data_IF_022442740559
#
_entry.id   IF_022442740559
#
_cell.length_a   1.000
_cell.length_b   1.000
_cell.length_c   1.000
_cell.angle_alpha   90.00
_cell.angle_beta   90.00
_cell.angle_gamma   90.00
#
_symmetry.space_group_name_H-M   'P 1'
#
loop_
_entity.id
_entity.type
_entity.pdbx_description
1 polymer ?
#
# COMPACT_ATOMS: atom_id res chain seq x y z
N UNK A 1 -3.63 9.14 -78.49
CA UNK A 1 -2.83 8.17 -77.45
C UNK A 1 -2.48 9.11 -76.61
N UNK A 2 -2.44 9.82 -75.73
CA UNK A 2 -1.91 10.27 -74.68
C UNK A 2 -1.92 9.94 -73.18
N UNK A 3 -1.35 9.03 -72.69
CA UNK A 3 -1.84 8.61 -71.13
C UNK A 3 -1.75 9.61 -70.23
N UNK A 4 -2.81 9.55 -69.24
CA UNK A 4 -2.24 10.76 -68.11
C UNK A 4 -2.79 9.69 -66.95
N UNK A 5 -1.60 9.29 -66.15
CA UNK A 5 -1.42 8.24 -65.28
C UNK A 5 -1.64 8.77 -63.99
N UNK A 6 -3.00 8.91 -63.33
CA UNK A 6 -3.62 9.54 -62.16
C UNK A 6 -3.13 8.40 -60.81
N UNK A 7 -1.78 9.26 -60.31
CA UNK A 7 -1.52 8.43 -58.98
C UNK A 7 -2.42 8.57 -57.70
N UNK A 8 -2.87 7.81 -57.48
CA UNK A 8 -3.68 7.64 -56.11
C UNK A 8 -2.37 7.49 -55.00
N UNK A 9 -2.58 9.11 -54.69
CA UNK A 9 -1.88 8.92 -53.12
C UNK A 9 -2.52 7.95 -52.13
N UNK A 10 -1.90 7.02 -51.30
CA UNK A 10 -2.66 6.22 -50.69
C UNK A 10 -2.14 7.08 -49.32
N UNK A 11 -3.39 8.29 -48.62
CA UNK A 11 -3.04 8.54 -47.25
C UNK A 11 -3.18 7.52 -46.34
N UNK A 12 -1.87 6.86 -46.43
CA UNK A 12 -1.35 5.98 -44.59
C UNK A 12 -2.15 6.91 -43.64
N UNK A 13 -3.37 7.09 -42.97
CA UNK A 13 -3.53 7.36 -41.67
C UNK A 13 -2.15 6.51 -40.87
N UNK A 14 -1.22 7.06 -40.19
CA UNK A 14 -0.28 6.68 -39.28
C UNK A 14 -1.13 7.16 -38.24
N UNK A 15 -2.09 5.84 -37.78
CA UNK A 15 -2.48 5.84 -36.72
C UNK A 15 -1.42 6.13 -35.39
N UNK A 16 -1.37 7.46 -35.29
CA UNK A 16 -0.31 7.70 -33.68
C UNK A 16 -1.08 7.06 -32.61
N UNK A 17 -1.11 5.92 -32.10
CA UNK A 17 -1.16 5.25 -30.93
C UNK A 17 -1.18 6.20 -30.46
N UNK A 18 -2.55 6.17 -29.44
CA UNK A 18 -2.89 7.11 -28.44
C UNK A 18 -1.34 6.17 -27.20
N UNK A 19 -0.35 7.08 -26.50
CA UNK A 19 0.26 6.28 -25.78
C UNK A 19 -0.28 5.04 -24.55
N UNK A 20 0.05 4.29 -24.44
CA UNK A 20 -1.13 2.69 -24.65
C UNK A 20 -1.03 3.18 -22.99
N UNK A 21 -2.07 3.34 -22.55
CA UNK A 21 -2.85 3.85 -20.91
C UNK A 21 -1.85 2.59 -20.58
N UNK A 22 -0.97 3.11 -20.03
CA UNK A 22 -0.33 1.97 -18.57
C UNK A 22 -1.51 1.29 -17.96
N UNK A 23 -2.62 1.75 -17.50
CA UNK A 23 -3.68 1.22 -16.77
C UNK A 23 -4.77 2.28 -17.11
N UNK A 24 -6.22 2.19 -17.11
CA UNK A 24 -7.45 2.59 -16.95
C UNK A 24 -8.41 2.50 -16.05
N UNK A 25 -8.64 3.74 -15.21
CA UNK A 25 -9.26 3.64 -14.43
C UNK A 25 -11.05 2.98 -14.71
N UNK A 26 -11.57 1.92 -13.94
CA UNK A 26 -12.62 1.52 -14.18
C UNK A 26 -13.68 1.74 -13.45
N UNK A 27 -13.56 1.81 -12.26
CA UNK A 27 -14.33 2.14 -11.07
C UNK A 27 -12.94 2.71 -9.54
N UNK A 28 -13.29 3.74 -9.09
CA UNK A 28 -12.85 4.39 -8.31
C UNK A 28 -13.60 4.90 -7.45
N UNK A 29 -13.60 4.54 -5.96
CA UNK A 29 -14.62 4.83 -4.67
C UNK A 29 -13.66 5.33 -3.31
N UNK A 30 -13.31 5.85 -2.87
CA UNK A 30 -12.84 6.41 -1.44
C UNK A 30 -13.86 6.69 -0.49
N UNK A 31 -15.19 6.45 -1.07
CA UNK A 31 -16.14 6.31 0.45
C UNK A 31 -16.21 7.67 0.85
N UNK A 32 -15.06 8.66 1.15
CA UNK A 32 -15.51 9.92 1.41
C UNK A 32 -16.61 10.75 1.12
N UNK A 33 -17.80 11.25 2.39
CA UNK A 33 -18.66 12.25 2.43
C UNK A 33 -18.27 13.32 1.76
N UNK A 34 -19.26 13.75 1.63
CA UNK A 34 -19.25 15.63 1.29
C UNK A 34 -20.19 15.28 -0.46
N UNK A 35 -20.16 16.68 -1.20
CA UNK A 35 -20.91 16.75 -2.64
C UNK A 35 -20.43 15.61 -3.42
N UNK A 36 -21.81 14.85 -3.74
CA UNK A 36 -21.50 13.60 -4.69
C UNK A 36 -22.83 13.32 -5.63
N UNK A 37 -22.49 13.36 -7.24
CA UNK A 37 -23.47 12.79 -7.64
C UNK A 37 -24.65 11.65 -7.07
N UNK A 38 -26.01 12.03 -7.22
CA UNK A 38 -26.70 11.26 -6.63
C UNK A 38 -28.09 11.23 -7.59
N UNK A 39 -28.25 9.72 -7.68
CA UNK A 39 -29.90 9.39 -8.71
C UNK A 39 -29.02 9.48 -10.28
N UNK A 40 -30.49 9.53 -10.85
CA UNK A 40 -30.65 9.11 -12.25
C UNK A 40 -29.88 10.51 -13.11
N UNK A 41 -29.80 11.85 -12.64
CA UNK A 41 -29.51 12.64 -12.77
C UNK A 41 -28.05 13.42 -12.34
N UNK A 42 -27.85 12.86 -12.09
CA UNK A 42 -26.37 13.15 -11.30
C UNK A 42 -26.08 14.86 -10.65
N UNK A 43 -27.18 15.22 -10.43
CA UNK A 43 -27.17 16.01 -8.95
C UNK A 43 -26.41 15.87 -8.46
N UNK A 44 -25.42 16.79 -7.53
CA UNK A 44 -24.96 16.81 -6.22
C UNK A 44 -25.96 16.81 -5.13
N UNK A 45 -25.62 15.66 -4.35
CA UNK A 45 -25.86 15.75 -2.52
C UNK A 45 -24.91 15.69 -1.49
N UNK A 46 -25.17 16.29 -1.02
CA UNK A 46 -24.04 15.77 0.59
C UNK A 46 -24.28 14.74 1.02
N UNK A 47 -23.52 13.70 0.59
CA UNK A 47 -22.95 12.06 1.29
C UNK A 47 -22.63 12.60 2.90
N UNK A 48 -23.17 12.28 3.79
CA UNK A 48 -23.42 12.13 5.05
C UNK A 48 -22.76 10.93 5.73
N UNK A 49 -22.10 10.80 6.67
CA UNK A 49 -22.01 9.61 7.79
C UNK A 49 -23.69 9.62 7.93
N UNK A 50 -23.38 7.49 7.62
CA UNK A 50 -24.52 6.82 7.82
C UNK A 50 -25.86 7.11 6.51
N UNK A 51 -25.52 7.89 5.94
CA UNK A 51 -26.14 7.86 4.57
C UNK A 51 -26.22 6.75 3.63
N UNK A 52 -27.43 5.97 3.52
CA UNK A 52 -27.26 4.52 2.24
C UNK A 52 -26.49 4.97 0.83
N UNK A 53 -25.38 3.71 0.66
CA UNK A 53 -24.81 4.52 -0.37
C UNK A 53 -25.58 4.14 -1.79
N UNK A 54 -26.93 3.84 -1.41
CA UNK A 54 -28.07 3.11 -2.84
C UNK A 54 -28.27 4.83 -3.89
N UNK A 55 -28.10 4.77 -4.66
CA UNK A 55 -28.36 6.15 -5.56
C UNK A 55 -27.02 7.11 -5.85
N UNK A 56 -26.08 6.99 -4.65
CA UNK A 56 -25.11 7.83 -5.01
C UNK A 56 -23.73 7.04 -5.95
N UNK A 57 -23.21 8.32 -6.83
CA UNK A 57 -22.05 7.63 -8.06
C UNK A 57 -20.56 7.58 -7.05
N UNK A 58 -19.77 6.25 -7.96
CA UNK A 58 -18.84 6.50 -7.26
C UNK A 58 -17.91 7.27 -8.06
N UNK A 59 -16.60 7.60 -7.58
CA UNK A 59 -15.70 8.90 -8.00
C UNK A 59 -15.75 8.72 -9.29
N UNK A 60 -15.56 7.11 -9.76
CA UNK A 60 -15.56 6.75 -11.37
C UNK A 60 -16.26 5.39 -11.14
N UNK A 61 -16.94 5.40 -12.18
CA UNK A 61 -17.69 6.24 -13.40
C UNK A 61 -18.27 7.44 -12.86
N UNK A 62 -18.81 8.08 -13.44
CA UNK A 62 -19.82 9.62 -12.97
C UNK A 62 -20.88 9.05 -13.96
N UNK A 63 -21.56 7.91 -13.63
CA UNK A 63 -22.83 7.81 -14.51
C UNK A 63 -23.64 6.19 -13.78
N UNK A 64 -23.22 5.95 -13.21
CA UNK A 64 -23.34 4.81 -12.41
C UNK A 64 -23.60 4.83 -10.74
N UNK A 65 -24.73 3.89 -10.51
CA UNK A 65 -24.95 4.31 -8.98
C UNK A 65 -24.75 3.38 -8.12
N UNK A 66 -24.45 3.31 -6.94
CA UNK A 66 -24.86 1.86 -6.01
C UNK A 66 -25.93 1.46 -5.64
N UNK A 67 -26.27 0.52 -5.86
CA UNK A 67 -27.53 -0.10 -5.44
C UNK A 67 -27.44 -1.08 -4.25
N UNK A 68 -28.42 -0.58 -2.87
CA UNK A 68 -28.54 -1.57 -1.75
C UNK A 68 -30.67 -1.98 -2.07
N UNK A 69 -30.70 -2.44 -1.53
CA UNK A 69 -32.11 -2.28 -0.90
C UNK A 69 -32.88 -1.00 -0.51
N UNK A 70 -33.46 -0.68 -0.68
CA UNK A 70 -34.48 0.47 -0.49
C UNK A 70 -35.39 0.51 0.68
N UNK A 71 -35.45 -0.30 1.28
CA UNK A 71 -35.98 -0.58 3.08
C UNK A 71 -35.51 0.18 4.25
N UNK A 72 -36.31 0.76 4.69
CA UNK A 72 -35.89 1.72 5.70
C UNK A 72 -36.07 0.29 7.37
N UNK A 73 -34.95 0.16 7.72
CA UNK A 73 -34.73 -0.38 8.82
C UNK A 73 -33.50 -1.90 8.75
N UNK A 74 -33.38 -1.98 7.52
CA UNK A 74 -32.41 -3.40 7.33
C UNK A 74 -31.01 -2.59 7.41
N UNK A 75 -30.08 -3.25 8.09
CA UNK A 75 -28.78 -2.73 7.93
C UNK A 75 -28.47 -2.46 6.91
N UNK A 76 -27.81 -1.91 5.79
CA UNK A 76 -27.54 -1.36 4.66
C UNK A 76 -25.63 -0.71 4.88
N UNK A 77 -25.33 -0.88 3.40
CA UNK A 77 -23.98 -0.33 3.40
C UNK A 77 -25.01 1.01 3.60
N UNK A 78 -23.73 1.99 4.24
CA UNK A 78 -23.74 2.99 4.22
C UNK A 78 -22.62 4.07 4.34
N UNK A 79 -22.50 5.46 4.17
CA UNK A 79 -20.97 5.84 4.24
C UNK A 79 -20.57 6.17 6.04
N UNK A 80 -19.47 5.79 5.98
CA UNK A 80 -18.79 5.86 7.37
C UNK A 80 -17.82 6.81 7.39
N UNK A 81 -17.42 6.86 8.72
CA UNK A 81 -16.38 7.33 9.11
C UNK A 81 -14.89 6.79 9.76
N UNK A 82 -13.95 6.50 8.97
CA UNK A 82 -12.85 5.89 10.12
C UNK A 82 -11.62 6.85 10.23
N UNK A 83 -11.28 7.22 11.23
CA UNK A 83 -9.82 7.58 12.01
C UNK A 83 -9.43 5.99 12.00
N UNK A 84 -7.81 6.19 11.96
CA UNK A 84 -7.45 4.87 12.49
C UNK A 84 -8.16 4.08 13.80
N UNK A 85 -8.75 4.36 14.23
CA UNK A 85 -9.89 4.25 15.26
C UNK A 85 -11.42 4.23 14.78
N UNK A 86 -12.05 3.40 14.37
CA UNK A 86 -13.53 3.39 13.73
C UNK A 86 -14.80 3.74 14.99
N UNK A 87 -14.17 3.95 16.35
CA UNK A 87 -14.57 4.39 17.28
C UNK A 87 -14.34 5.95 17.58
N UNK A 88 -12.97 6.89 17.44
CA UNK A 88 -12.52 7.86 17.74
C UNK A 88 -12.86 8.80 16.36
N UNK A 89 -13.82 9.86 16.96
CA UNK A 89 -14.83 11.15 15.90
C UNK A 89 -13.17 12.17 15.85
N UNK A 90 -12.05 11.93 14.92
CA UNK A 90 -11.35 12.96 15.02
C UNK A 90 -12.30 14.37 14.21
N UNK A 91 -12.62 15.81 15.00
CA UNK A 91 -12.96 16.69 14.02
C UNK A 91 -12.25 17.28 13.20
N UNK A 92 -10.66 16.94 12.88
CA UNK A 92 -9.66 17.44 12.23
C UNK A 92 -9.13 16.84 11.26
N UNK A 93 -9.78 15.58 11.05
CA UNK A 93 -9.13 14.68 9.96
C UNK A 93 -9.71 14.88 8.28
N UNK A 94 -9.20 15.47 7.49
CA UNK A 94 -9.59 16.06 6.20
C UNK A 94 -9.98 14.08 5.07
N UNK A 95 -9.47 13.07 5.39
CA UNK A 95 -9.76 12.20 5.37
C UNK A 95 -10.60 11.20 5.74
N UNK A 96 -11.40 11.64 6.21
CA UNK A 96 -12.49 10.56 6.78
C UNK A 96 -13.18 9.93 5.14
N UNK A 97 -13.63 8.43 5.01
CA UNK A 97 -14.13 7.78 3.83
C UNK A 97 -13.46 6.45 3.83
N UNK A 98 -15.03 5.89 4.10
CA UNK A 98 -15.52 4.13 4.39
C UNK A 98 -16.84 3.98 3.97
N UNK A 99 -16.96 2.64 3.57
CA UNK A 99 -18.28 2.19 3.66
C UNK A 99 -18.54 1.54 4.71
N UNK A 100 -19.57 0.93 5.15
CA UNK A 100 -20.07 -0.32 6.60
C UNK A 100 -20.95 -0.55 6.24
N UNK A 101 -21.15 -1.83 6.15
CA UNK A 101 -22.20 -2.75 6.43
C UNK A 101 -22.36 -3.72 7.54
N UNK A 102 -23.33 -4.91 7.36
CA UNK A 102 -23.49 -5.48 8.61
C UNK A 102 -24.51 -6.55 8.68
N UNK A 103 -24.46 -7.96 8.66
CA UNK A 103 -25.72 -8.83 8.75
C UNK A 103 -26.37 -9.19 8.17
N UNK A 104 -25.49 -9.32 6.76
CA UNK A 104 -26.29 -9.75 5.30
C UNK A 104 -25.91 -8.61 4.36
N UNK A 105 -26.20 -7.33 4.24
CA UNK A 105 -26.01 -6.05 4.15
C UNK A 105 -25.34 -6.35 1.80
N UNK A 106 -25.79 -6.17 0.93
CA UNK A 106 -25.44 -6.16 0.17
C UNK A 106 -25.25 -4.69 -0.68
N UNK A 107 -24.44 -4.62 -1.24
CA UNK A 107 -24.23 -3.54 -1.93
C UNK A 107 -23.91 -4.23 -3.42
N UNK A 108 -24.42 -3.22 -4.38
CA UNK A 108 -23.76 -3.81 -6.08
C UNK A 108 -23.87 -2.34 -6.70
N UNK A 109 -22.73 -2.30 -7.49
CA UNK A 109 -22.30 -1.39 -8.44
C UNK A 109 -22.20 -2.00 -9.61
N UNK A 110 -23.31 -1.55 -11.06
CA UNK A 110 -23.22 -2.35 -12.15
C UNK A 110 -21.94 -1.85 -12.97
N UNK A 111 -20.93 -3.16 -13.15
CA UNK A 111 -19.82 -3.45 -13.68
C UNK A 111 -19.90 -3.75 -15.35
N UNK A 112 -19.28 -3.71 -16.04
CA UNK A 112 -18.66 -4.46 -17.42
C UNK A 112 -17.33 -4.92 -17.12
N UNK A 113 -17.43 -6.45 -17.41
CA UNK A 113 -15.60 -6.60 -17.40
C UNK A 113 -15.18 -6.38 -18.43
N UNK A 114 -14.02 -5.72 -18.70
CA UNK A 114 -13.21 -5.50 -19.56
C UNK A 114 -12.29 -6.91 -20.62
N UNK A 115 -12.21 -7.02 -21.76
CA UNK A 115 -12.10 -8.07 -22.28
C UNK A 115 -10.29 -8.81 -21.75
N UNK A 116 -9.56 -7.30 -21.48
CA UNK A 116 -8.09 -7.85 -21.47
C UNK A 116 -8.31 -7.81 -19.20
N UNK A 117 -6.69 -8.25 -18.78
CA UNK A 117 -6.61 -8.21 -17.18
C UNK A 117 -7.05 -7.05 -16.84
N UNK A 118 -7.61 -7.20 -15.73
CA UNK A 118 -8.15 -6.46 -14.86
C UNK A 118 -8.15 -6.51 -13.21
N UNK A 119 -7.67 -5.55 -12.17
CA UNK A 119 -7.09 -5.78 -10.93
C UNK A 119 -8.20 -4.94 -10.47
N UNK A 120 -9.06 -5.88 -9.38
CA UNK A 120 -9.63 -5.06 -8.24
C UNK A 120 -8.61 -4.74 -7.30
N UNK A 121 -9.24 -3.67 -6.60
CA UNK A 121 -8.15 -3.59 -5.30
C UNK A 121 -8.91 -2.57 -4.21
N UNK A 122 -8.71 -3.07 -2.84
CA UNK A 122 -9.58 -2.33 -2.13
C UNK A 122 -8.86 -2.27 -0.49
N UNK A 123 -9.01 -1.83 0.72
CA UNK A 123 -8.73 -1.47 1.57
C UNK A 123 -9.74 -2.43 2.68
N UNK A 124 -9.40 -3.34 3.65
CA UNK A 124 -10.60 -3.92 4.31
C UNK A 124 -10.25 -3.96 6.07
N UNK A 125 -11.10 -3.55 6.84
CA UNK A 125 -10.87 -4.07 8.26
C UNK A 125 -12.15 -4.92 8.70
N UNK A 126 -11.61 -6.50 9.61
CA UNK A 126 -13.05 -6.67 10.24
C UNK A 126 -12.34 -6.62 11.45
N UNK A 127 -13.86 -7.15 12.53
CA UNK A 127 -13.61 -7.29 13.46
C UNK A 127 -12.66 -8.26 14.13
N UNK A 128 -11.64 -8.38 14.92
CA UNK A 128 -10.99 -8.83 15.19
C UNK A 128 -11.41 -9.69 16.01
N UNK A 129 -10.85 -11.22 15.84
CA UNK A 129 -10.76 -12.41 16.31
C UNK A 129 -12.44 -13.14 15.98
N UNK A 130 -13.27 -12.59 14.87
CA UNK A 130 -15.18 -12.75 15.09
C UNK A 130 -14.67 -13.60 13.87
N UNK A 131 -15.87 -14.29 13.69
CA UNK A 131 -16.51 -15.14 12.72
C UNK A 131 -16.49 -14.45 11.36
N UNK A 132 -17.34 -13.11 11.72
CA UNK A 132 -17.62 -12.43 10.49
C UNK A 132 -16.60 -12.03 9.23
N UNK A 133 -17.51 -11.95 8.20
CA UNK A 133 -16.92 -11.86 7.16
C UNK A 133 -17.13 -10.63 5.73
N UNK A 134 -16.08 -10.41 5.02
CA UNK A 134 -16.10 -9.41 4.17
C UNK A 134 -16.33 -10.48 3.01
N UNK A 135 -17.77 -10.41 2.29
CA UNK A 135 -17.46 -10.79 0.61
C UNK A 135 -17.43 -9.49 -0.38
N UNK A 136 -16.35 -9.90 -1.01
CA UNK A 136 -16.34 -8.91 -2.12
C UNK A 136 -15.81 -9.02 -3.97
N UNK A 137 -15.97 -8.49 -4.99
CA UNK A 137 -15.55 -9.62 -6.45
C UNK A 137 -17.09 -9.22 -7.37
N UNK A 138 -17.13 -9.47 -7.95
CA UNK A 138 -17.91 -10.02 -9.31
C UNK A 138 -18.81 -10.47 -9.66
N UNK A 139 -20.15 -10.56 -9.80
CA UNK A 139 -21.40 -11.51 -9.61
C UNK A 139 -22.01 -10.66 -10.99
N UNK A 140 -22.95 -11.94 -11.53
CA UNK A 140 -24.48 -12.09 -12.06
C UNK A 140 -25.61 -11.31 -11.85
N UNK A 141 -25.80 -11.72 -10.46
CA UNK A 141 -26.61 -11.34 -9.66
C UNK A 141 -26.82 -10.13 -9.09
N UNK A 142 -28.53 -9.76 -8.99
CA UNK A 142 -28.81 -8.00 -8.62
C UNK A 142 -29.70 -8.87 -7.37
N UNK A 143 -29.59 -9.48 -6.85
CA UNK A 143 -30.07 -9.91 -5.17
C UNK A 143 -29.50 -9.11 -4.59
N UNK A 144 -30.56 -9.02 -3.40
CA UNK A 144 -29.68 -8.27 -2.16
C UNK A 144 -29.55 -8.69 -0.54
N UNK A 145 -29.60 -10.02 -0.95
CA UNK A 145 -29.20 -11.15 -0.30
C UNK A 145 -28.37 -12.65 -0.62
N UNK A 146 -27.42 -12.85 0.00
CA UNK A 146 -26.83 -14.23 -0.17
C UNK A 146 -26.30 -14.08 -1.73
N UNK A 147 -25.54 -13.19 -1.99
CA UNK A 147 -25.58 -12.48 -3.55
C UNK A 147 -24.48 -13.58 -4.72
N UNK A 148 -22.97 -13.63 -3.44
CA UNK A 148 -21.85 -13.80 -4.03
C UNK A 148 -22.16 -15.76 -4.21
N UNK A 149 -22.73 -16.52 -2.79
CA UNK A 149 -23.05 -18.05 -3.08
C UNK A 149 -24.46 -18.11 -4.00
N UNK A 150 -25.06 -17.48 -4.37
CA UNK A 150 -25.95 -17.84 -5.38
C UNK A 150 -25.72 -17.38 -6.78
N UNK A 151 -24.63 -15.91 -6.98
CA UNK A 151 -24.30 -15.60 -8.28
C UNK A 151 -23.41 -15.02 -8.09
N UNK A 152 -22.14 -15.19 -7.67
CA UNK A 152 -20.79 -14.30 -7.52
C UNK A 152 -20.32 -15.14 -8.60
N UNK A 153 -19.73 -14.57 -9.90
CA UNK A 153 -18.99 -15.07 -10.66
C UNK A 153 -17.05 -15.05 -10.17
N UNK A 154 -16.79 -14.18 -9.38
CA UNK A 154 -15.32 -14.24 -9.32
C UNK A 154 -15.25 -13.63 -7.80
N UNK A 155 -14.97 -13.87 -6.41
CA UNK A 155 -14.81 -13.43 -5.32
C UNK A 155 -14.19 -13.80 -4.24
N UNK A 156 -14.12 -12.74 -3.19
CA UNK A 156 -12.94 -13.00 -2.15
C UNK A 156 -13.86 -13.17 -1.35
N UNK A 157 -13.65 -13.70 -0.38
CA UNK A 157 -14.18 -14.02 1.28
C UNK A 157 -13.32 -13.70 2.39
N UNK A 158 -13.01 -12.46 3.15
CA UNK A 158 -12.25 -12.62 3.98
C UNK A 158 -13.36 -12.39 5.34
N UNK A 159 -12.40 -13.47 6.68
CA UNK A 159 -12.96 -12.88 7.91
C UNK A 159 -11.96 -12.75 8.93
N UNK A 160 -12.93 -11.97 10.28
CA UNK A 160 -12.33 -12.06 11.46
C UNK A 160 -10.80 -12.67 11.97
N UNK A 161 -10.77 -13.23 11.33
CA UNK A 161 -9.74 -14.66 12.30
C UNK A 161 -8.49 -14.45 11.29
N UNK A 162 -8.41 -14.15 10.04
CA UNK A 162 -7.13 -14.46 9.20
C UNK A 162 -7.76 -14.64 7.64
N UNK A 163 -8.50 -15.68 7.98
CA UNK A 163 -9.30 -16.47 6.92
C UNK A 163 -9.43 -15.65 5.35
N UNK A 164 -8.72 -16.05 4.38
CA UNK A 164 -9.45 -15.79 2.94
C UNK A 164 -9.47 -16.83 1.92
N UNK A 165 -10.78 -16.75 1.24
CA UNK A 165 -10.94 -17.63 0.38
C UNK A 165 -11.20 -17.26 -1.22
N UNK A 166 -10.34 -17.14 -2.09
CA UNK A 166 -11.21 -16.91 -3.57
C UNK A 166 -12.01 -17.89 -4.61
N UNK A 167 -13.08 -17.71 -4.93
CA UNK A 167 -14.12 -18.24 -5.22
C UNK A 167 -14.36 -17.87 -6.52
N UNK A 168 -14.55 -18.51 -7.81
CA UNK A 168 -14.58 -18.27 -9.12
C UNK A 168 -15.72 -19.76 -9.50
N UNK A 169 -16.97 -19.02 -10.36
CA UNK A 169 -18.11 -20.07 -10.91
C UNK A 169 -18.93 -20.92 -10.06
N UNK A 170 -18.63 -20.36 -8.68
CA UNK A 170 -19.57 -20.88 -7.31
C UNK A 170 -18.94 -20.54 -6.08
N UNK A 171 -19.43 -21.40 -5.03
CA UNK A 171 -19.36 -21.19 -3.40
C UNK A 171 -18.18 -21.82 -3.02
N UNK A 172 -17.25 -22.66 -4.08
CA UNK A 172 -16.61 -23.48 -3.43
C UNK A 172 -15.30 -22.76 -4.44
N UNK A 173 -14.00 -22.81 -3.22
CA UNK A 173 -12.96 -21.79 -3.43
C UNK A 173 -11.66 -22.68 -3.97
N UNK A 174 -11.55 -21.49 -5.27
CA UNK A 174 -10.19 -22.39 -5.77
C UNK A 174 -8.66 -21.73 -5.64
N UNK A 175 -8.90 -20.99 -4.51
CA UNK A 175 -7.73 -20.63 -3.47
C UNK A 175 -7.87 -20.26 -2.35
N UNK A 176 -7.11 -20.37 -1.57
CA UNK A 176 -7.44 -20.32 0.58
C UNK A 176 -6.37 -19.99 0.66
N UNK A 177 -6.32 -19.37 2.23
CA UNK A 177 -4.93 -19.59 3.11
C UNK A 177 -5.44 -18.79 4.20
N UNK A 178 -4.15 -17.99 4.96
CA UNK A 178 -4.36 -17.16 5.88
C UNK A 178 -3.62 -15.85 5.30
N UNK A 179 -4.37 -14.33 6.34
CA UNK A 179 -3.42 -13.53 6.42
C UNK A 179 -2.89 -13.10 7.49
N UNK A 180 -2.29 -12.02 8.28
CA UNK A 180 -2.10 -11.24 8.80
C UNK A 180 -3.42 -9.96 9.14
N UNK A 181 -4.24 -9.89 9.58
CA UNK A 181 -5.20 -8.66 9.72
C UNK A 181 -4.27 -7.92 10.80
N UNK A 182 -4.27 -6.78 10.41
CA UNK A 182 -4.59 -5.72 11.25
C UNK A 182 -5.13 -5.25 12.31
N UNK A 183 -5.29 -4.94 13.47
CA UNK A 183 -6.02 -4.19 14.41
C UNK A 183 -6.91 -3.35 13.79
N UNK A 184 -7.43 -2.65 14.62
CA UNK A 184 -8.60 -1.05 13.99
C UNK A 184 -7.53 -0.27 13.91
N UNK A 185 -6.87 -0.53 15.20
CA UNK A 185 -5.56 0.62 15.25
C UNK A 185 -4.26 0.15 14.56
N UNK A 186 -4.15 -1.07 13.90
CA UNK A 186 -3.14 -1.87 13.42
C UNK A 186 -2.76 -1.62 12.01
N UNK A 187 -3.92 -1.20 10.85
CA UNK A 187 -3.67 -1.23 9.86
C UNK A 187 -4.95 -1.71 9.09
N UNK A 188 -4.91 -1.13 7.72
CA UNK A 188 -5.83 -1.89 6.67
C UNK A 188 -5.06 -3.07 5.91
N UNK A 189 -6.48 -4.24 6.06
CA UNK A 189 -5.86 -5.37 5.18
C UNK A 189 -5.96 -5.32 3.45
N UNK A 190 -4.96 -5.15 2.68
CA UNK A 190 -4.85 -4.63 1.22
C UNK A 190 -5.42 -5.92 0.46
N UNK A 191 -6.62 -6.16 -0.46
CA UNK A 191 -6.79 -6.50 -1.24
C UNK A 191 -6.68 -6.73 -2.11
N UNK A 192 -5.94 -7.25 -3.31
CA UNK A 192 -5.71 -7.14 -4.65
C UNK A 192 -5.70 -8.24 -5.35
N UNK A 193 -7.05 -7.91 -6.51
CA UNK A 193 -6.90 -9.39 -7.14
C UNK A 193 -7.09 -9.19 -8.94
N UNK A 194 -6.24 -9.88 -9.26
CA UNK A 194 -6.17 -9.42 -10.70
C UNK A 194 -7.02 -10.44 -11.38
N UNK A 195 -7.90 -10.49 -12.39
CA UNK A 195 -8.05 -11.38 -13.20
C UNK A 195 -7.57 -11.34 -14.71
N UNK A 196 -7.39 -12.22 -15.36
CA UNK A 196 -6.82 -12.29 -16.77
C UNK A 196 -8.07 -13.24 -17.52
N UNK A 197 -8.56 -12.81 -18.37
CA UNK A 197 -10.41 -13.35 -19.14
C UNK A 197 -9.42 -13.85 -19.85
N UNK A 198 -8.67 -13.45 -20.73
CA UNK A 198 -7.98 -14.55 -21.91
C UNK A 198 -7.12 -15.88 -21.16
N UNK A 199 -6.58 -15.58 -19.78
CA UNK A 199 -5.54 -16.91 -19.43
C UNK A 199 -6.50 -17.73 -18.48
N UNK A 200 -7.80 -17.34 -18.61
CA UNK A 200 -8.77 -17.62 -17.08
C UNK A 200 -7.97 -18.03 -15.97
N UNK A 201 -7.07 -17.08 -15.47
CA UNK A 201 -6.28 -16.95 -14.31
C UNK A 201 -6.61 -15.65 -13.37
N UNK A 202 -6.67 -16.11 -11.93
CA UNK A 202 -6.78 -15.13 -11.13
C UNK A 202 -5.39 -15.13 -10.58
N UNK A 203 -4.56 -14.40 -10.17
CA UNK A 203 -3.74 -13.73 -9.40
C UNK A 203 -3.76 -12.30 -8.59
N UNK A 204 -2.73 -12.14 -7.38
CA UNK A 204 -2.61 -11.08 -7.04
C UNK A 204 -1.82 -11.14 -5.11
N UNK A 205 -2.71 -10.59 -4.41
CA UNK A 205 -2.52 -10.59 -3.14
C UNK A 205 -3.35 -10.32 -1.51
N UNK A 206 -3.40 -10.84 -0.81
CA UNK A 206 -4.20 -10.61 0.44
C UNK A 206 -3.49 -10.02 1.79
N UNK A 207 -3.17 -8.69 1.78
CA UNK A 207 -2.02 -8.64 2.92
C UNK A 207 -0.78 -8.84 2.40
N UNK A 208 0.25 -8.76 2.83
CA UNK A 208 1.45 -9.57 2.19
C UNK A 208 1.58 -11.24 1.45
N UNK A 209 0.05 -11.93 1.99
CA UNK A 209 -0.23 -13.36 1.89
C UNK A 209 -0.29 -13.75 -0.20
N UNK A 210 0.38 -13.84 -1.15
CA UNK A 210 0.30 -14.10 -2.31
C UNK A 210 -0.81 -14.91 -3.01
N UNK A 211 -1.57 -14.63 -4.04
CA UNK A 211 -2.78 -15.20 -4.58
C UNK A 211 -1.97 -15.72 -5.97
N UNK A 212 -2.15 -17.08 -6.37
CA UNK A 212 -2.27 -17.55 -7.43
C UNK A 212 -0.69 -17.42 -8.06
N UNK A 213 -0.70 -17.29 -9.20
CA UNK A 213 -1.69 -17.75 -10.61
C UNK A 213 -2.42 -19.00 -10.13
N UNK A 214 -4.06 -18.22 -9.90
CA UNK A 214 -4.79 -20.12 -10.55
C UNK A 214 -5.51 -19.50 -11.49
N UNK A 215 -6.14 -21.22 -11.68
CA UNK A 215 -6.64 -21.32 -13.14
C UNK A 215 -7.94 -21.15 -12.87
N UNK A 216 -8.58 -20.75 -13.17
CA UNK A 216 -10.62 -20.49 -13.07
C UNK A 216 -11.34 -21.20 -13.75
N UNK A 217 -12.58 -21.72 -13.27
CA UNK A 217 -13.43 -22.16 -14.97
C UNK A 217 -14.67 -21.20 -15.40
N UNK A 218 -14.61 -21.33 -16.11
CA UNK A 218 -15.58 -20.51 -17.16
C UNK A 218 -16.70 -19.92 -16.07
N UNK A 219 -16.63 -18.22 -15.77
CA UNK A 219 -17.14 -17.53 -15.27
C UNK A 219 -18.56 -17.35 -15.71
N UNK A 220 -19.46 -17.38 -14.41
CA UNK A 220 -20.90 -16.58 -15.04
C UNK A 220 -20.73 -15.16 -15.88
N UNK A 221 -21.73 -14.35 -16.25
CA UNK A 221 -21.37 -13.12 -16.95
C UNK A 221 -21.15 -12.36 -15.73
N UNK A 222 -19.68 -11.23 -15.82
CA UNK A 222 -19.97 -10.43 -14.71
C UNK A 222 -20.55 -9.11 -15.17
N UNK A 223 -21.83 -8.81 -14.34
CA UNK A 223 -22.28 -7.69 -14.35
C UNK A 223 -22.50 -6.78 -13.60
N UNK A 224 -21.90 -6.78 -11.96
CA UNK A 224 -22.16 -6.30 -10.75
C UNK A 224 -20.31 -6.54 -10.55
N UNK A 225 -19.83 -5.23 -9.85
CA UNK A 225 -18.92 -5.31 -8.52
C UNK A 225 -19.83 -5.41 -7.45
N UNK A 226 -19.70 -6.24 -6.18
CA UNK A 226 -20.44 -6.20 -5.24
C UNK A 226 -19.25 -6.15 -3.82
N UNK A 227 -20.41 -6.11 -3.11
CA UNK A 227 -20.05 -6.34 -1.74
C UNK A 227 -21.05 -6.71 -0.80
N UNK A 228 -20.57 -7.52 0.45
CA UNK A 228 -21.75 -8.17 1.12
C UNK A 228 -20.81 -8.25 2.57
N UNK A 229 -21.93 -8.00 3.25
CA UNK A 229 -21.17 -8.03 4.74
C UNK A 229 -22.08 -9.67 5.65
N UNK A 230 -21.03 -10.02 5.89
CA UNK A 230 -21.63 -11.94 6.62
C UNK A 230 -21.32 -11.76 8.32
N UNK A 231 -22.83 -12.17 8.83
CA UNK A 231 -22.41 -12.30 10.31
C UNK A 231 -22.19 -11.09 10.84
N UNK A 232 -21.60 -10.21 11.01
CA UNK A 232 -21.07 -9.25 12.05
C UNK A 232 -20.88 -7.54 11.00
N UNK A 233 -20.50 -6.74 10.90
CA UNK A 233 -20.09 -6.11 10.12
C UNK A 233 -18.88 -6.07 9.34
N UNK A 234 -18.49 -5.55 8.55
CA UNK A 234 -17.69 -5.12 7.47
C UNK A 234 -17.35 -3.93 7.22
N UNK A 235 -15.94 -3.29 6.57
CA UNK A 235 -15.73 -2.23 6.45
C UNK A 235 -14.96 -2.35 5.05
N UNK A 236 -14.90 -1.49 3.83
CA UNK A 236 -14.41 -1.24 2.86
C UNK A 236 -13.64 0.00 2.54
N UNK A 237 -12.32 0.31 2.19
CA UNK A 237 -11.50 1.61 1.78
C UNK A 237 -11.47 1.50 0.34
N UNK A 238 -10.67 3.13 -0.18
CA UNK A 238 -10.05 2.84 -1.25
C UNK A 238 -10.52 1.95 -2.37
N UNK A 239 -11.74 1.73 -3.01
CA UNK A 239 -11.99 0.61 -3.73
C UNK A 239 -11.26 1.46 -5.17
N UNK A 240 -10.53 0.48 -5.83
CA UNK A 240 -10.69 0.44 -7.45
C UNK A 240 -10.54 -0.66 -8.15
N UNK A 241 -10.84 -0.47 -9.45
CA UNK A 241 -10.86 -1.43 -10.35
C UNK A 241 -10.32 -0.54 -11.74
N UNK A 242 -8.70 -1.46 -11.78
CA UNK A 242 -8.04 -0.74 -13.18
C UNK A 242 -7.70 -2.12 -14.14
N UNK A 243 -8.03 -1.27 -15.64
CA UNK A 243 -7.53 -2.78 -16.24
C UNK A 243 -6.09 -1.90 -17.03
N UNK A 244 -5.42 -2.96 -16.96
CA UNK A 244 -3.60 -3.25 -17.51
C UNK A 244 -3.00 -3.14 -16.28
N UNK A 245 -1.18 -2.66 -16.68
CA UNK A 245 -0.60 -2.80 -15.42
C UNK A 245 -0.73 -2.18 -14.69
N UNK A 246 -0.94 -2.31 -13.25
CA UNK A 246 -1.02 -1.60 -12.07
C UNK A 246 0.40 -0.72 -11.71
N UNK A 247 -0.07 0.32 -11.09
CA UNK A 247 0.78 1.17 -10.63
C UNK A 247 1.98 0.55 -9.66
N UNK A 248 3.17 1.10 -9.76
CA UNK A 248 4.47 -0.27 -9.27
C UNK A 248 5.52 1.24 -8.95
N UNK A 249 5.68 1.34 -7.73
CA UNK A 249 6.91 2.09 -7.21
C UNK A 249 8.29 1.70 -6.26
N UNK A 250 9.40 1.38 -6.51
CA UNK A 250 10.36 0.70 -5.53
C UNK A 250 11.36 2.78 -5.63
N UNK A 251 12.32 2.26 -4.42
CA UNK A 251 13.13 3.09 -3.70
C UNK A 251 13.99 2.59 -4.47
N UNK A 252 15.43 3.55 -4.91
CA UNK A 252 16.57 2.94 -5.57
C UNK A 252 17.84 4.63 -5.15
N UNK A 253 18.69 3.79 -4.57
CA UNK A 253 20.26 4.79 -4.09
C UNK A 253 20.10 4.64 -2.50
N UNK A 254 21.65 5.03 -2.05
CA UNK A 254 22.28 5.13 -0.96
C UNK A 254 21.93 3.89 -0.05
N UNK A 255 23.02 3.76 0.37
CA UNK A 255 23.00 2.25 1.66
C UNK A 255 23.02 2.56 2.62
N UNK A 256 22.15 1.72 3.13
CA UNK A 256 20.97 1.89 4.45
C UNK A 256 22.05 2.12 5.85
N UNK A 257 23.14 2.58 6.01
CA UNK A 257 24.29 3.69 6.72
C UNK A 257 25.11 4.56 5.85
N UNK A 258 24.47 5.49 6.80
CA UNK A 258 25.11 7.05 5.80
C UNK A 258 25.77 7.70 7.00
N UNK A 259 27.18 8.49 6.34
CA UNK A 259 27.94 8.74 7.24
C UNK A 259 27.57 10.25 8.26
N UNK A 260 27.69 10.66 9.08
CA UNK A 260 27.09 11.48 9.33
C UNK A 260 27.82 13.28 8.23
N UNK A 261 27.19 13.77 8.13
CA UNK A 261 27.01 14.92 7.31
C UNK A 261 27.00 15.19 5.92
N UNK A 262 26.86 13.27 5.29
CA UNK A 262 26.84 13.02 4.02
C UNK A 262 25.90 13.74 3.30
N UNK A 263 25.79 13.33 1.83
CA UNK A 263 24.44 13.97 0.93
C UNK A 263 23.54 12.20 0.76
N UNK A 264 22.92 12.31 1.66
CA UNK A 264 21.54 10.96 0.71
C UNK A 264 21.09 11.28 -0.69
N UNK A 265 21.00 10.44 -1.76
CA UNK A 265 19.88 10.61 -2.78
C UNK A 265 19.17 9.23 -3.15
N UNK A 266 18.12 9.72 -2.85
CA UNK A 266 16.83 8.54 -3.09
C UNK A 266 16.21 8.87 -4.25
N UNK A 267 15.95 7.83 -5.38
CA UNK A 267 15.35 8.05 -7.04
C UNK A 267 14.23 7.03 -6.17
N UNK A 268 13.04 7.58 -6.60
CA UNK A 268 11.57 6.47 -6.92
C UNK A 268 11.52 6.31 -8.47
N UNK A 269 11.96 4.65 -8.36
CA UNK A 269 11.86 4.04 -9.73
C UNK A 269 10.18 3.65 -9.91
N UNK A 270 9.31 3.95 -10.90
CA UNK A 270 8.08 3.44 -11.21
C UNK A 270 7.82 3.44 -12.80
N UNK A 271 6.67 2.19 -12.61
CA UNK A 271 6.10 2.20 -13.85
C UNK A 271 4.97 3.58 -14.18
N UNK A 272 5.20 4.38 -13.76
CA UNK A 272 3.63 5.42 -13.86
C UNK A 272 4.41 6.20 -15.01
N UNK A 273 3.13 6.38 -15.67
CA UNK A 273 3.25 7.37 -17.59
C UNK A 273 3.76 8.97 -16.67
N UNK A 274 3.66 9.26 -17.96
CA UNK A 274 3.86 10.95 -17.31
C UNK A 274 2.65 11.67 -17.74
N UNK A 275 2.26 12.39 -16.95
CA UNK A 275 2.89 12.79 -15.46
C UNK A 275 2.52 11.90 -15.04
N UNK A 276 3.99 11.74 -13.65
CA UNK A 276 3.41 11.38 -12.20
C UNK A 276 3.76 11.96 -11.54
N UNK A 277 2.71 11.91 -10.21
CA UNK A 277 2.92 13.10 -9.15
C UNK A 277 3.53 12.23 -8.16
N UNK A 278 4.41 13.04 -7.27
CA UNK A 278 5.65 12.04 -6.09
C UNK A 278 5.27 13.34 -4.84
N UNK A 279 5.65 12.19 -3.60
CA UNK A 279 5.42 12.82 -2.67
C UNK A 279 6.64 11.77 -2.11
N UNK A 280 7.29 12.27 -1.07
CA UNK A 280 8.14 11.49 -0.09
C UNK A 280 7.51 11.46 1.25
N UNK A 281 7.87 10.41 2.20
CA UNK A 281 7.56 10.16 3.35
C UNK A 281 8.71 9.78 3.92
N UNK A 282 8.83 10.18 5.28
CA UNK A 282 9.85 9.09 6.04
C UNK A 282 8.87 9.33 7.58
N UNK A 283 8.94 8.22 8.49
CA UNK A 283 8.23 7.05 9.02
C UNK A 283 7.15 7.59 8.94
N UNK A 284 6.24 7.31 7.62
CA UNK A 284 4.72 7.37 7.37
C UNK A 284 4.14 8.68 7.53
N UNK A 285 4.88 10.15 7.52
CA UNK A 285 4.79 11.10 7.52
C UNK A 285 5.05 11.68 6.24
N UNK A 286 4.11 12.38 5.11
CA UNK A 286 4.86 13.52 4.41
C UNK A 286 5.77 14.47 4.69
N UNK A 287 7.38 14.76 4.08
CA UNK A 287 8.13 15.41 4.18
C UNK A 287 8.03 16.46 2.76
N UNK A 288 8.06 17.66 3.67
CA UNK A 288 8.39 19.01 2.45
C UNK A 288 9.55 18.99 2.01
N UNK A 289 10.09 19.89 1.44
CA UNK A 289 11.27 20.89 1.31
C UNK A 289 12.14 21.01 2.34
N UNK A 290 13.08 21.56 2.95
CA UNK A 290 13.49 22.41 4.04
C UNK A 290 13.70 21.31 5.11
N UNK A 291 14.00 22.12 6.41
CA UNK A 291 15.13 21.59 7.21
C UNK A 291 14.39 20.41 8.18
N UNK A 292 15.04 18.63 8.33
CA UNK A 292 14.62 18.11 8.60
C UNK A 292 15.45 18.47 10.46
N UNK A 293 14.52 17.47 11.27
CA UNK A 293 15.37 17.46 12.45
C UNK A 293 16.77 17.30 12.47
N UNK A 294 17.53 18.25 13.35
CA UNK A 294 19.15 17.85 13.17
C UNK A 294 19.91 18.85 12.19
N UNK A 295 18.87 19.55 11.83
CA UNK A 295 19.42 20.63 10.47
C UNK A 295 19.48 19.74 9.21
N UNK A 296 19.28 18.62 8.72
CA UNK A 296 20.08 18.01 7.65
C UNK A 296 18.52 18.93 6.47
N UNK A 297 18.64 19.09 5.24
CA UNK A 297 18.08 19.79 4.18
C UNK A 297 17.46 18.86 2.92
N UNK A 298 16.04 18.93 3.28
CA UNK A 298 15.60 18.22 2.20
C UNK A 298 15.26 19.02 1.30
N UNK A 299 15.47 18.28 -0.27
CA UNK A 299 14.99 18.84 -1.67
C UNK A 299 14.30 17.93 -2.34
N UNK A 300 13.49 18.22 -3.74
CA UNK A 300 12.97 17.29 -4.14
C UNK A 300 12.02 16.60 -4.02
N UNK A 301 11.21 16.78 -2.94
CA UNK A 301 10.29 16.28 -1.93
C UNK A 301 8.92 15.74 -2.96
N UNK A 302 8.79 16.14 -3.75
CA UNK A 302 7.46 16.36 -4.41
C UNK A 302 8.25 15.75 -6.36
N UNK A 303 9.26 15.38 -5.95
CA UNK A 303 10.16 14.72 -7.78
C UNK A 303 10.64 13.32 -7.43
N UNK A 304 10.72 12.40 -8.72
CA UNK A 304 11.59 10.92 -8.62
C UNK A 304 12.49 11.33 -7.91
N UNK A 305 13.42 12.30 -7.33
CA UNK A 305 14.79 12.47 -6.77
C UNK A 305 14.51 13.08 -5.41
N UNK A 306 14.68 12.44 -4.62
CA UNK A 306 14.85 13.09 -2.97
C UNK A 306 16.34 13.20 -2.96
N UNK A 307 16.33 14.68 -2.44
CA UNK A 307 18.22 14.60 -1.86
C UNK A 307 18.00 15.04 -0.77
N UNK A 308 19.05 14.81 0.64
CA UNK A 308 19.11 15.10 1.93
C UNK A 308 20.28 15.40 2.33
N UNK A 309 20.97 16.64 2.69
CA UNK A 309 22.35 16.98 2.56
C UNK A 309 22.32 17.11 4.12
N UNK A 310 23.66 17.20 4.79
CA UNK A 310 24.18 17.26 5.98
C UNK A 310 23.47 16.06 6.87
N UNK A 311 22.93 15.22 6.44
CA UNK A 311 22.43 13.13 6.69
C UNK A 311 23.07 13.28 8.53
N UNK A 312 22.37 13.18 9.47
CA UNK A 312 22.59 12.82 10.70
C UNK A 312 21.72 12.23 11.67
N UNK A 313 21.79 11.67 12.78
CA UNK A 313 21.53 10.76 13.77
C UNK A 313 19.75 11.31 13.19
N UNK A 314 19.43 12.16 13.58
CA UNK A 314 18.00 12.66 14.00
C UNK A 314 17.08 12.81 12.51
N UNK A 315 18.00 12.88 11.26
CA UNK A 315 17.06 13.01 9.95
C UNK A 315 16.75 11.21 9.63
N UNK A 316 17.83 10.32 10.45
CA UNK A 316 17.41 8.74 10.08
C UNK A 316 16.09 8.57 10.09
N UNK A 317 15.84 7.15 9.59
CA UNK A 317 14.27 6.69 9.75
C UNK A 317 13.86 5.92 8.21
N UNK A 318 12.55 5.71 8.24
CA UNK A 318 12.18 4.71 7.21
C UNK A 318 11.48 5.87 5.97
N UNK A 319 12.38 5.51 4.53
CA UNK A 319 11.64 6.39 3.76
C UNK A 319 10.91 5.63 2.90
N UNK A 320 9.98 6.29 1.88
CA UNK A 320 9.23 5.50 1.07
C UNK A 320 8.33 6.64 -0.16
N UNK A 321 8.51 6.11 -1.27
CA UNK A 321 8.15 7.31 -2.26
C UNK A 321 6.49 6.46 -2.73
N UNK A 322 5.77 7.98 -2.08
CA UNK A 322 3.98 7.76 -3.06
C UNK A 322 4.33 8.48 -4.40
N UNK A 323 3.76 7.83 -5.34
CA UNK A 323 3.62 7.75 -6.64
C UNK A 323 2.05 7.75 -6.87
N UNK A 324 1.53 8.55 -7.81
CA UNK A 324 0.24 8.88 -8.22
C UNK A 324 0.16 9.15 -9.77
N UNK A 325 -0.69 8.88 -10.33
CA UNK A 325 -0.95 9.02 -11.60
C UNK A 325 -2.52 8.84 -11.86
N UNK A 326 -3.10 9.24 -13.00
CA UNK A 326 -4.96 9.13 -13.29
C UNK A 326 -5.56 7.43 -12.73
N UNK A 327 -4.84 6.44 -12.94
CA UNK A 327 -5.30 5.40 -12.36
C UNK A 327 -4.85 5.38 -10.81
N UNK A 328 -4.83 5.93 -10.19
CA UNK A 328 -4.69 6.06 -8.56
C UNK A 328 -3.11 6.42 -7.91
N UNK A 329 -2.95 6.31 -6.68
CA UNK A 329 -1.54 6.09 -5.80
C UNK A 329 -1.05 4.73 -5.46
N UNK A 330 0.02 4.47 -5.29
CA UNK A 330 0.58 3.75 -4.87
C UNK A 330 2.09 4.07 -4.00
N UNK A 331 2.34 3.15 -2.83
CA UNK A 331 3.78 3.39 -2.12
C UNK A 331 4.52 2.55 -2.46
N UNK A 332 5.84 2.94 -2.49
CA UNK A 332 7.31 1.79 -2.15
C UNK A 332 7.27 0.81 -1.05
N UNK A 333 7.90 0.12 -1.27
CA UNK A 333 8.32 -0.23 0.11
C UNK A 333 9.42 0.79 0.57
N UNK A 334 9.25 0.96 1.87
CA UNK A 334 10.43 2.00 2.82
C UNK A 334 12.27 1.14 2.95
N UNK A 335 12.63 2.09 2.67
CA UNK A 335 14.03 2.29 2.87
C UNK A 335 14.63 2.75 3.89
N UNK A 336 15.02 1.98 5.35
CA UNK A 336 15.43 2.26 6.53
C UNK A 336 17.03 2.81 6.13
N UNK A 337 17.28 3.94 6.48
CA UNK A 337 18.52 4.74 6.62
C UNK A 337 18.89 5.24 7.91
N UNK A 338 20.09 4.82 8.37
CA UNK A 338 20.77 5.10 9.82
C UNK A 338 22.03 5.97 9.75
N UNK A 339 22.46 5.99 10.59
CA UNK A 339 23.84 7.03 10.60
C UNK A 339 24.87 6.36 11.56
N UNK A 340 25.26 5.19 10.64
CA UNK A 340 26.08 4.26 11.01
C UNK A 340 27.51 3.84 10.49
N UNK A 341 27.43 4.68 9.15
CA UNK A 341 28.56 4.67 8.14
C UNK A 341 29.78 4.94 8.70
N UNK A 342 30.73 3.75 9.11
CA UNK A 342 32.04 3.47 9.80
C UNK A 342 31.90 3.44 10.88
N UNK A 343 31.03 3.22 11.65
CA UNK A 343 30.40 2.41 13.01
C UNK A 343 30.28 1.01 13.10
N UNK A 344 31.54 0.57 12.02
CA UNK A 344 31.67 -1.35 12.50
C UNK A 344 31.97 -1.35 14.36
N UNK A 345 32.96 -0.47 14.62
CA UNK A 345 33.19 -0.46 16.11
C UNK A 345 32.45 0.10 16.97
N UNK A 346 31.70 -0.14 17.48
CA UNK A 346 31.65 1.17 19.05
C UNK A 346 32.37 0.94 20.40
N UNK A 347 33.25 2.26 20.04
CA UNK A 347 33.81 2.58 21.32
C UNK A 347 33.31 2.37 22.64
N UNK A 348 32.59 2.62 22.98
CA UNK A 348 31.23 1.86 24.31
C UNK A 348 31.22 0.76 24.51
N UNK A 349 32.49 -0.35 24.83
CA UNK A 349 32.82 -1.50 24.64
C UNK A 349 32.28 -2.23 25.83
N UNK A 350 31.35 -1.34 26.33
CA UNK A 350 30.52 -1.80 28.28
C UNK A 350 28.97 -0.88 28.30
N UNK A 351 28.71 -0.47 27.22
CA UNK A 351 27.19 0.29 26.57
C UNK A 351 26.66 1.11 28.21
N UNK A 352 27.69 1.15 28.78
CA UNK A 352 27.52 2.36 29.83
C UNK A 352 26.85 3.77 29.44
N UNK A 353 26.98 4.21 28.21
CA UNK A 353 26.39 5.16 27.33
C UNK A 353 27.33 6.42 27.48
N UNK A 354 28.72 5.90 27.59
CA UNK A 354 29.84 7.14 27.44
C UNK A 354 31.13 6.10 27.38
N UNK A 355 31.52 7.03 26.19
CA UNK A 355 32.88 6.89 25.90
C UNK A 355 34.06 7.47 26.88
N UNK A 356 34.92 6.24 27.31
CA UNK A 356 35.38 6.48 28.61
C UNK A 356 36.72 5.56 28.90
N UNK A 357 37.48 5.68 30.13
CA UNK A 357 38.56 4.80 30.57
C UNK A 357 37.98 3.20 30.92
N UNK A 358 36.64 3.05 31.26
CA UNK A 358 35.54 2.13 31.39
C UNK A 358 35.65 1.28 30.15
N UNK A 359 35.75 1.40 29.06
CA UNK A 359 35.90 1.06 27.96
C UNK A 359 37.09 0.00 28.00
N UNK A 360 38.20 1.19 28.14
CA UNK A 360 39.32 0.38 28.39
C UNK A 360 39.92 -0.87 29.19
N UNK A 361 38.80 -0.40 30.35
CA UNK A 361 38.59 -1.67 31.73
C UNK A 361 37.99 -2.92 31.10
N UNK A 362 36.88 -2.13 30.22
CA UNK A 362 36.37 -3.98 29.50
C UNK A 362 36.80 -4.53 28.56
N UNK A 363 37.48 -4.22 27.88
CA UNK A 363 38.01 -4.36 27.19
C UNK A 363 39.71 -4.89 27.20
N UNK A 364 40.48 -4.92 28.20
CA UNK A 364 40.95 -5.53 29.38
C UNK A 364 40.92 -6.77 29.76
N UNK A 365 39.26 -6.63 29.85
CA UNK A 365 38.70 -7.86 30.78
C UNK A 365 38.33 -8.87 29.73
N UNK A 366 38.37 -8.60 28.39
CA UNK A 366 37.67 -9.34 27.16
C UNK A 366 38.79 -10.32 26.83
N UNK A 367 39.97 -9.23 26.84
CA UNK A 367 41.39 -10.01 26.67
C UNK A 367 41.50 -11.14 27.15
N UNK A 368 41.61 -10.82 28.86
CA UNK A 368 41.53 -11.85 29.23
C UNK A 368 40.29 -12.93 29.40
N UNK A 369 39.43 -12.96 28.95
CA UNK A 369 38.53 -14.09 28.75
C UNK A 369 37.01 -13.56 29.63
N UNK A 370 37.53 -12.70 30.02
CA UNK A 370 36.19 -12.11 31.42
C UNK A 370 35.46 -10.93 30.32
N UNK A 371 34.06 -11.55 29.84
CA UNK A 371 33.00 -10.82 29.23
C UNK A 371 31.81 -9.97 29.92
N UNK A 372 31.92 -9.91 31.23
CA UNK A 372 30.82 -9.52 31.98
C UNK A 372 30.51 -8.60 32.06
N UNK A 373 31.56 -7.59 31.70
CA UNK A 373 31.27 -5.97 31.59
C UNK A 373 31.17 -5.98 30.14
N UNK A 374 30.88 -6.69 29.20
CA UNK A 374 31.22 -6.45 27.67
C UNK A 374 29.85 -6.59 26.94
N UNK A 375 28.87 -5.58 26.62
CA UNK A 375 28.18 -6.24 25.24
C UNK A 375 28.73 -6.42 23.83
N UNK A 376 28.53 -7.75 23.23
CA UNK A 376 28.91 -8.31 22.31
C UNK A 376 28.30 -7.44 21.21
N UNK A 377 28.66 -7.44 20.33
CA UNK A 377 29.45 -8.23 19.59
C UNK A 377 31.02 -7.81 19.56
N UNK A 378 31.47 -6.68 19.32
CA UNK A 378 32.69 -6.80 18.34
C UNK A 378 33.99 -6.43 20.21
N UNK A 379 34.47 -7.30 20.19
CA UNK A 379 35.58 -7.77 21.62
C UNK A 379 36.84 -7.88 20.87
N UNK A 380 37.05 -7.79 19.67
CA UNK A 380 37.71 -7.24 18.19
C UNK A 380 37.72 -6.49 17.13
N UNK A 381 37.85 -5.28 18.78
CA UNK A 381 37.68 -3.95 18.26
C UNK A 381 38.03 -3.44 16.83
N UNK A 382 39.28 -3.70 17.16
CA UNK A 382 40.13 -3.62 15.77
C UNK A 382 40.57 -4.62 14.20
N UNK A 383 39.34 -5.68 14.81
CA UNK A 383 39.27 -6.72 13.89
C UNK A 383 40.22 -7.18 12.91
N UNK A 384 41.82 -7.33 13.62
CA UNK A 384 42.52 -8.44 12.98
C UNK A 384 42.47 -9.73 13.10
N UNK A 385 40.80 -10.39 13.97
CA UNK A 385 40.79 -11.51 13.79
C UNK A 385 41.15 -12.06 15.51
N UNK A 386 41.42 -11.63 16.26
CA UNK A 386 42.19 -11.89 17.85
C UNK A 386 41.91 -10.48 18.85
N UNK A 387 41.47 -10.86 19.91
CA UNK A 387 41.08 -10.22 21.21
C UNK A 387 42.28 -10.34 21.87
N UNK A 388 42.80 -8.96 21.82
CA UNK A 388 44.43 -8.76 22.19
C UNK A 388 44.68 -7.44 22.28
N UNK A 389 46.08 -7.35 22.91
CA UNK A 389 46.41 -5.79 23.16
C UNK A 389 45.85 -5.15 22.28
N UNK A 390 46.03 -5.14 21.07
CA UNK A 390 46.06 -4.36 20.17
C UNK A 390 44.10 -3.93 19.62
N UNK A 391 43.31 -4.62 20.63
CA UNK A 391 42.25 -3.86 20.62
C UNK A 391 42.01 -3.08 21.88
N UNK A 392 42.55 -2.98 22.93
CA UNK A 392 43.04 -1.56 23.89
C UNK A 392 43.81 -1.07 23.42
N UNK A 393 44.36 -0.90 22.59
CA UNK A 393 45.28 0.24 22.06
C UNK A 393 44.08 1.02 21.26
N UNK A 394 42.99 0.20 20.62
CA UNK A 394 42.59 0.95 19.46
C UNK A 394 41.08 1.97 20.34
N UNK A 395 40.73 0.91 21.43
CA UNK A 395 40.09 1.29 22.21
C UNK A 395 40.63 2.66 22.70
N UNK A 396 41.64 2.79 23.69
CA UNK A 396 42.42 3.80 23.95
C UNK A 396 42.50 5.18 22.78
N UNK A 397 42.58 4.79 21.86
CA UNK A 397 42.66 6.21 20.48
C UNK A 397 41.35 6.44 20.30
N UNK A 398 40.66 5.93 20.37
CA UNK A 398 38.92 5.90 20.47
C UNK A 398 38.53 6.97 21.90
N UNK A 399 38.51 6.86 22.84
CA UNK A 399 38.55 7.37 23.77
C UNK A 399 39.17 8.67 23.92
N UNK A 400 40.44 9.15 22.91
CA UNK A 400 40.97 10.52 22.87
C UNK A 400 40.73 11.15 21.74
N UNK A 401 39.31 10.69 21.28
CA UNK A 401 38.97 11.12 20.15
C UNK A 401 39.77 10.86 18.36
N UNK A 402 40.32 9.34 18.55
CA UNK A 402 40.59 8.96 17.43
C UNK A 402 39.63 8.25 16.48
N UNK A 403 39.40 8.35 15.01
CA UNK A 403 38.13 7.45 14.46
C UNK A 403 38.23 6.00 15.06
N UNK A 404 37.24 5.18 14.67
CA UNK A 404 37.22 3.91 14.86
C UNK A 404 38.06 3.69 13.72
N UNK A 405 38.82 2.25 13.82
CA UNK A 405 39.93 1.50 13.03
C UNK A 405 39.23 0.87 12.29
#
# INVERSE_FOLDING_TARGET
>A
MHRVIAAIASFTLIAISPAAGQCQLLVRESFAPGPRPHGGNGRLRDANIHDNLSGYWPQVPEYTEWRTPNESGVVNWAFAGSSLDPLEIDPNDPYNGTAFGESGAVALLPFSAPPDSFTLSAETVMPFGLTGAIYLGYTSSDAFADNFETGGSLWVSLNGRGEWAVHAGGPDPVASGTAVFGTLAGGWLRVELTFDPAASTVSGRIGETPVGPVTVPPLPPIAYFGMEAREYWAVLNNLSIVRGQRLSAEVAGAPPSICDGQTVVLTAQTNAANPAAYFWERDGRQIPDGPLPGGAIVSGAQTNTLTITDFNALSAGAFDAVVANSCGLTRSPAVILSTNCGQTCDPDVNCDGSINGFDVEATEQAVNGDFSNFCQPDADYNRDGSINGFDIEAVEQAVNGAPCP
#
